data_IF_584690646335
#
_entry.id   IF_584690646335
#
_cell.length_a   1.000
_cell.length_b   1.000
_cell.length_c   1.000
_cell.angle_alpha   90.00
_cell.angle_beta   90.00
_cell.angle_gamma   90.00
#
_symmetry.space_group_name_H-M   'P 1'
#
loop_
_entity.id
_entity.type
_entity.pdbx_description
1 polymer ?
#
# COMPACT_ATOMS: atom_id res chain seq x y z
N UNK A 1 -7.74 -16.36 20.92
CA UNK A 1 -6.83 -15.70 19.67
C UNK A 1 -7.49 -14.42 19.91
N UNK A 2 -6.44 -12.99 20.45
CA UNK A 2 -7.05 -12.59 20.77
C UNK A 2 -7.83 -11.05 19.24
N UNK A 3 -8.80 -10.81 18.88
CA UNK A 3 -9.13 -9.84 17.48
C UNK A 3 -9.10 -8.37 17.69
N UNK A 4 -8.61 -7.67 16.97
CA UNK A 4 -8.69 -6.60 17.14
C UNK A 4 -10.21 -6.05 16.70
N UNK A 5 -10.86 -4.86 17.21
CA UNK A 5 -12.04 -4.40 16.67
C UNK A 5 -11.99 -3.12 16.05
N UNK A 6 -12.58 -2.57 15.19
CA UNK A 6 -12.72 -1.76 14.62
C UNK A 6 -13.63 -1.35 14.69
N UNK A 7 -13.69 0.42 14.76
CA UNK A 7 -15.34 1.22 14.81
C UNK A 7 -14.95 2.40 13.79
N UNK A 8 -15.76 3.09 13.49
CA UNK A 8 -15.54 4.76 12.86
C UNK A 8 -16.09 5.29 14.18
N UNK A 9 -15.02 6.45 14.36
CA UNK A 9 -15.49 7.54 15.21
C UNK A 9 -15.21 8.97 14.57
N UNK A 10 -16.31 9.74 14.58
CA UNK A 10 -16.44 11.01 14.00
C UNK A 10 -16.01 12.09 15.90
N UNK A 11 -15.13 12.97 14.79
CA UNK A 11 -14.89 14.36 15.85
C UNK A 11 -14.61 14.06 17.56
N UNK A 12 -13.15 13.18 17.25
CA UNK A 12 -12.67 12.45 18.80
C UNK A 12 -12.11 13.49 19.65
N UNK A 13 -12.00 14.69 19.25
CA UNK A 13 -11.26 15.48 19.95
C UNK A 13 -11.84 16.56 20.51
N UNK A 14 -13.16 16.69 19.67
CA UNK A 14 -14.45 17.70 20.42
C UNK A 14 -14.06 19.22 19.86
N UNK A 15 -13.32 18.86 17.85
CA UNK A 15 -13.02 20.52 17.91
C UNK A 15 -13.48 20.35 16.42
N UNK A 16 -13.80 21.22 15.64
CA UNK A 16 -13.84 21.50 14.34
C UNK A 16 -13.28 22.59 13.76
N UNK A 17 -12.80 22.05 12.38
CA UNK A 17 -11.86 23.31 11.77
C UNK A 17 -12.49 24.42 11.82
N UNK A 18 -11.59 25.50 11.04
CA UNK A 18 -12.28 26.69 10.64
C UNK A 18 -13.00 26.45 9.62
N UNK A 19 -13.40 25.61 8.71
CA UNK A 19 -14.81 24.86 8.29
C UNK A 19 -16.24 24.23 8.85
N UNK A 20 -15.88 24.88 9.96
CA UNK A 20 -16.68 23.89 11.02
C UNK A 20 -17.05 22.30 10.83
N UNK A 21 -15.68 21.72 10.19
CA UNK A 21 -15.81 19.75 9.65
C UNK A 21 -14.73 19.37 10.94
N UNK A 22 -14.99 18.10 11.13
CA UNK A 22 -14.22 17.30 11.78
C UNK A 22 -13.70 16.09 11.14
N UNK A 23 -12.72 15.57 11.62
CA UNK A 23 -12.74 14.44 10.91
C UNK A 23 -12.97 13.01 11.52
N UNK A 24 -12.95 11.98 9.99
CA UNK A 24 -13.88 10.82 11.02
C UNK A 24 -12.53 9.90 10.72
N UNK A 25 -12.23 8.94 11.63
CA UNK A 25 -11.27 8.11 12.16
C UNK A 25 -11.84 6.54 12.10
N UNK A 26 -11.03 6.02 11.91
CA UNK A 26 -10.90 4.32 12.39
C UNK A 26 -10.47 4.13 13.79
N UNK A 27 -11.18 3.80 14.75
CA UNK A 27 -10.73 3.20 16.19
C UNK A 27 -10.22 1.85 15.90
N UNK A 28 -9.62 1.43 15.88
CA UNK A 28 -8.64 -0.12 16.92
C UNK A 28 -8.59 -0.15 18.38
N UNK A 29 -9.50 -1.20 18.37
CA UNK A 29 -9.22 -1.48 20.06
C UNK A 29 -8.73 -2.77 20.06
N UNK A 30 -7.70 -3.07 20.74
CA UNK A 30 -6.81 -4.59 21.51
C UNK A 30 -6.57 -4.08 22.98
N UNK A 31 -6.78 -5.50 23.29
CA UNK A 31 -6.24 -5.51 25.05
C UNK A 31 -6.02 -4.28 25.71
N UNK A 32 -7.39 -3.73 26.22
CA UNK A 32 -8.15 -2.67 27.02
C UNK A 32 -7.41 -0.88 25.90
N UNK A 33 -5.99 -0.81 24.90
CA UNK A 33 -5.37 -0.16 24.51
C UNK A 33 -6.20 0.26 22.45
N UNK A 34 -6.87 1.42 22.71
CA UNK A 34 -7.14 2.14 21.87
C UNK A 34 -6.31 3.21 20.67
N UNK A 35 -6.42 2.47 19.22
CA UNK A 35 -5.97 3.70 18.68
C UNK A 35 -6.21 4.31 17.30
N UNK A 36 -5.80 5.10 16.95
CA UNK A 36 -6.91 6.01 16.03
C UNK A 36 -5.60 6.41 14.63
N UNK A 37 -6.42 5.81 13.56
CA UNK A 37 -6.05 5.92 11.68
C UNK A 37 -7.08 7.03 11.42
N UNK A 38 -6.37 7.88 10.64
CA UNK A 38 -6.96 8.88 9.63
C UNK A 38 -7.85 8.45 8.79
N UNK A 39 -8.98 9.05 8.47
CA UNK A 39 -9.84 8.15 7.38
C UNK A 39 -9.02 9.79 6.52
N UNK A 40 -9.08 10.86 6.59
CA UNK A 40 -8.54 11.92 5.81
C UNK A 40 -9.80 12.27 5.34
N UNK A 41 -11.14 12.13 5.95
CA UNK A 41 -12.25 12.20 5.44
C UNK A 41 -13.44 13.39 6.58
N UNK A 42 -13.42 14.71 6.22
CA UNK A 42 -13.58 15.56 7.50
C UNK A 42 -15.44 16.00 6.75
N UNK A 43 -16.42 15.90 8.09
CA UNK A 43 -17.64 16.04 8.05
C UNK A 43 -18.18 17.08 8.70
N UNK A 44 -19.50 17.63 8.37
CA UNK A 44 -20.04 18.61 9.50
C UNK A 44 -21.10 17.69 10.35
N UNK A 45 -21.02 18.20 11.45
CA UNK A 45 -21.77 17.73 12.89
C UNK A 45 -23.02 16.37 11.67
N UNK A 46 -23.96 17.39 11.02
CA UNK A 46 -25.43 17.29 10.75
C UNK A 46 -24.71 16.14 9.61
N UNK A 47 -23.64 15.93 9.17
CA UNK A 47 -23.45 15.01 8.39
C UNK A 47 -22.86 13.95 8.87
N UNK A 48 -22.86 13.35 9.92
CA UNK A 48 -22.78 12.38 10.75
C UNK A 48 -23.76 11.64 11.50
N UNK A 49 -24.02 10.06 11.26
CA UNK A 49 -25.17 9.58 12.35
C UNK A 49 -24.31 8.59 13.40
N UNK A 50 -24.05 9.33 14.08
CA UNK A 50 -23.44 8.61 15.72
C UNK A 50 -24.02 7.63 15.91
N UNK A 51 -25.63 6.93 15.65
CA UNK A 51 -26.24 5.73 16.49
C UNK A 51 -25.25 4.63 15.00
N UNK A 52 -25.60 5.31 13.87
CA UNK A 52 -25.05 4.11 13.00
C UNK A 52 -23.66 4.18 12.29
N UNK A 53 -22.94 5.14 12.88
CA UNK A 53 -21.80 4.96 12.37
C UNK A 53 -21.12 5.86 11.24
N UNK A 54 -22.11 6.35 10.35
CA UNK A 54 -22.09 6.35 9.20
C UNK A 54 -22.01 7.98 8.52
N UNK A 55 -22.11 8.08 7.21
CA UNK A 55 -22.39 9.59 6.50
C UNK A 55 -23.74 9.76 6.35
N UNK A 56 -24.41 10.66 6.81
CA UNK A 56 -25.62 11.19 5.86
C UNK A 56 -26.14 12.39 5.35
N UNK A 57 -27.04 12.95 5.30
CA UNK A 57 -27.21 14.28 4.34
C UNK A 57 -26.04 14.83 3.73
N UNK A 58 -25.25 13.97 3.05
CA UNK A 58 -24.18 14.21 2.14
C UNK A 58 -24.37 13.80 0.79
N UNK A 59 -24.26 14.58 -0.17
CA UNK A 59 -24.46 14.82 -1.46
C UNK A 59 -24.29 13.25 -1.81
N UNK A 60 -22.82 12.99 -1.57
CA UNK A 60 -21.94 11.74 -1.79
C UNK A 60 -21.92 11.14 -0.38
N UNK A 61 -22.76 10.28 0.12
CA UNK A 61 -23.22 9.77 1.21
C UNK A 61 -22.54 8.66 1.00
N UNK A 62 -22.64 7.75 -0.02
CA UNK A 62 -23.01 6.38 -0.21
C UNK A 62 -21.45 6.13 -0.70
N UNK A 63 -20.41 6.90 -1.50
CA UNK A 63 -19.79 6.83 -1.89
C UNK A 63 -18.77 7.20 -0.84
N UNK A 64 -18.87 8.51 0.23
CA UNK A 64 -18.02 8.22 1.70
C UNK A 64 -18.36 7.46 2.39
N UNK A 65 -19.02 6.53 2.58
CA UNK A 65 -19.46 5.54 3.06
C UNK A 65 -18.31 4.48 2.45
N UNK A 66 -18.61 4.05 1.69
CA UNK A 66 -17.68 2.95 0.98
C UNK A 66 -15.80 3.73 1.32
N UNK A 67 -15.55 4.64 1.34
CA UNK A 67 -14.61 4.96 1.11
C UNK A 67 -14.22 4.90 2.99
N UNK A 68 -15.20 4.91 3.26
CA UNK A 68 -14.48 4.71 4.96
C UNK A 68 -14.46 3.16 5.28
N UNK A 69 -15.24 2.37 5.00
CA UNK A 69 -15.10 0.92 4.99
C UNK A 69 -13.93 0.36 4.19
N UNK A 70 -13.83 0.91 2.91
CA UNK A 70 -12.28 0.55 2.40
C UNK A 70 -11.26 0.70 2.79
N UNK A 71 -11.32 2.07 3.75
CA UNK A 71 -10.24 2.39 5.15
C UNK A 71 -10.23 1.23 6.16
N UNK A 72 -11.17 0.55 6.91
CA UNK A 72 -11.23 -0.13 7.60
C UNK A 72 -10.89 -1.65 6.98
N UNK A 73 -11.05 -1.91 6.04
CA UNK A 73 -10.59 -3.42 5.41
C UNK A 73 -9.31 -3.04 4.82
N UNK A 74 -8.92 -1.98 4.66
CA UNK A 74 -7.13 -1.59 4.49
C UNK A 74 -6.35 -2.17 5.25
N UNK A 75 -6.96 -1.62 6.51
CA UNK A 75 -6.23 -1.93 8.15
C UNK A 75 -6.39 -3.46 8.33
N UNK A 76 -7.51 -4.04 8.24
CA UNK A 76 -7.76 -5.28 8.77
C UNK A 76 -6.70 -6.25 7.52
N UNK A 77 -6.68 -5.76 6.26
CA UNK A 77 -5.79 -6.85 5.18
C UNK A 77 -4.28 -6.37 5.76
N UNK A 78 -3.64 -5.45 6.50
CA UNK A 78 -2.67 -5.09 7.06
C UNK A 78 -2.59 -6.41 8.52
N UNK A 79 -3.36 -6.19 8.89
CA UNK A 79 -3.69 -6.83 10.49
C UNK A 79 -3.30 -8.42 9.88
N UNK A 80 -4.05 -9.42 8.95
CA UNK A 80 -4.04 -10.35 8.31
C UNK A 80 -2.62 -10.63 7.74
N UNK A 81 -1.73 -9.48 7.00
CA UNK A 81 -0.72 -9.73 6.55
C UNK A 81 0.36 -9.98 7.89
N UNK A 82 0.52 -9.49 8.82
CA UNK A 82 0.84 -9.64 10.08
C UNK A 82 0.61 -10.92 10.70
N UNK A 83 -0.32 -11.08 10.45
CA UNK A 83 -0.65 -12.50 11.29
C UNK A 83 0.27 -13.63 10.61
N UNK A 84 0.03 -13.59 9.45
CA UNK A 84 0.03 -14.58 8.11
C UNK A 84 2.21 -14.68 8.05
N UNK A 85 2.19 -13.35 8.61
CA UNK A 85 4.39 -13.38 9.04
C UNK A 85 4.38 -14.08 10.47
N UNK A 86 3.41 -14.70 10.50
CA UNK A 86 4.08 -15.19 12.63
C UNK A 86 4.01 -14.45 13.51
N UNK A 87 3.67 -13.29 13.46
CA UNK A 87 4.02 -11.95 13.98
C UNK A 87 2.67 -11.74 15.17
N UNK A 88 3.64 -11.74 16.55
CA UNK A 88 3.11 -11.18 17.50
C UNK A 88 1.68 -9.85 17.25
N UNK A 89 0.80 -10.10 17.19
CA UNK A 89 -0.36 -8.33 16.79
C UNK A 89 -0.06 -7.50 17.86
N UNK A 90 0.13 -6.71 17.63
CA UNK A 90 -0.09 -5.19 18.71
C UNK A 90 -0.59 -4.21 18.15
N UNK A 91 -1.36 -2.92 18.34
CA UNK A 91 -1.52 -2.07 18.23
C UNK A 91 -0.14 -0.55 17.56
N UNK A 92 0.49 -1.24 18.23
CA UNK A 92 1.60 -0.02 17.78
C UNK A 92 2.95 -0.51 16.56
N UNK A 93 2.52 -2.19 16.41
CA UNK A 93 2.91 -2.74 15.11
C UNK A 93 2.02 -2.54 14.04
N UNK A 94 0.55 -2.63 14.57
CA UNK A 94 -0.39 -2.40 13.36
C UNK A 94 -0.59 -1.04 12.45
N UNK A 95 0.23 0.15 13.39
CA UNK A 95 0.16 1.72 13.38
C UNK A 95 1.54 2.04 12.46
N UNK A 96 2.23 1.30 13.01
CA UNK A 96 4.13 1.24 12.08
C UNK A 96 4.03 0.74 10.68
N UNK A 97 3.32 -0.73 10.75
CA UNK A 97 2.59 -0.90 9.35
C UNK A 97 1.89 0.07 8.70
N UNK A 98 1.36 0.69 9.06
CA UNK A 98 0.49 1.46 8.18
C UNK A 98 0.91 3.04 8.18
N UNK A 99 1.52 3.60 8.74
CA UNK A 99 2.01 4.59 8.98
C UNK A 99 3.34 4.99 7.69
N UNK A 100 4.23 3.27 8.17
CA UNK A 100 5.48 3.47 7.23
C UNK A 100 4.94 2.25 6.22
N UNK A 101 3.91 2.64 5.23
CA UNK A 101 3.45 1.38 4.50
C UNK A 101 4.89 1.61 3.55
N UNK A 102 4.97 -0.05 2.84
CA UNK A 102 6.12 -0.06 2.31
C UNK A 102 5.77 0.90 0.54
N UNK A 103 4.98 0.94 0.34
CA UNK A 103 4.39 1.49 -0.80
C UNK A 103 4.43 2.81 -0.80
N UNK A 104 4.44 3.82 0.04
CA UNK A 104 4.46 5.14 0.24
C UNK A 104 5.77 5.58 0.82
N UNK A 105 6.61 5.84 -0.64
CA UNK A 105 8.12 6.42 -0.24
C UNK A 105 9.30 5.34 -0.17
N UNK A 106 8.96 4.32 0.22
CA UNK A 106 9.79 2.90 -0.25
C UNK A 106 10.22 3.12 -1.90
N UNK A 107 11.60 3.47 -2.35
CA UNK A 107 11.49 3.48 -3.91
C UNK A 107 11.64 1.62 -3.88
N UNK A 108 11.01 1.04 -5.29
CA UNK A 108 10.97 -0.30 -5.25
C UNK A 108 12.34 -0.47 -6.19
N UNK A 109 13.45 0.55 -6.24
CA UNK A 109 14.25 0.00 -6.52
C UNK A 109 15.35 -0.66 -5.57
N UNK A 110 15.12 -0.05 -4.29
CA UNK A 110 15.46 -0.07 -2.95
C UNK A 110 14.97 -1.77 -2.56
N UNK A 111 13.68 -1.81 -2.93
CA UNK A 111 13.19 -2.96 -2.66
C UNK A 111 13.85 -4.31 -3.59
N UNK A 112 14.23 -3.93 -4.75
CA UNK A 112 14.50 -4.81 -5.66
C UNK A 112 15.79 -5.31 -5.38
N UNK A 113 16.74 -4.04 -4.59
CA UNK A 113 18.27 -4.40 -4.17
C UNK A 113 18.09 -5.40 -3.33
N UNK A 114 17.05 -4.80 -2.11
CA UNK A 114 17.11 -5.95 -0.91
C UNK A 114 16.54 -7.30 -1.30
N UNK A 115 15.77 -7.80 -2.69
CA UNK A 115 15.09 -8.89 -2.47
C UNK A 115 16.33 -9.76 -3.37
N UNK A 116 17.57 -8.73 -3.84
CA UNK A 116 18.15 -9.54 -4.72
C UNK A 116 19.70 -10.20 -3.71
N UNK A 117 19.57 -9.06 -2.41
CA UNK A 117 20.46 -9.44 -1.62
C UNK A 117 20.32 -10.98 -1.02
N UNK A 118 18.87 -10.60 -0.38
CA UNK A 118 18.59 -11.82 0.65
C UNK A 118 17.83 -13.40 -0.10
N UNK A 119 18.01 -13.25 -1.58
CA UNK A 119 18.05 -14.39 -2.43
C UNK A 119 19.05 -15.07 -2.58
N UNK A 120 18.54 -16.45 -2.07
CA UNK A 120 19.90 -17.65 -2.29
C UNK A 120 19.94 -18.00 -3.70
N UNK A 121 19.77 -16.72 -4.91
CA UNK A 121 20.16 -17.30 -6.28
C UNK A 121 21.95 -17.34 -6.26
N UNK A 122 22.05 -17.98 -7.41
CA UNK A 122 23.99 -18.47 -8.28
C UNK A 122 23.93 -17.04 -8.39
N UNK A 123 25.46 -17.25 -8.17
CA UNK A 123 26.07 -15.72 -8.61
C UNK A 123 25.84 -14.96 -10.02
N UNK A 124 26.23 -15.87 -10.98
CA UNK A 124 25.50 -15.40 -12.34
C UNK A 124 24.10 -14.86 -12.50
N UNK A 125 22.88 -15.91 -11.50
CA UNK A 125 22.14 -15.11 -11.94
C UNK A 125 21.67 -14.11 -10.95
N UNK A 126 22.36 -13.77 -9.83
CA UNK A 126 22.32 -12.38 -9.50
C UNK A 126 22.64 -11.49 -10.04
N UNK A 127 24.45 -11.52 -10.89
CA UNK A 127 24.27 -10.52 -11.58
C UNK A 127 23.28 -10.11 -13.12
N UNK A 128 22.87 -10.80 -13.82
CA UNK A 128 21.19 -10.72 -14.16
C UNK A 128 20.08 -9.97 -13.72
N UNK A 129 20.18 -10.43 -12.32
CA UNK A 129 18.96 -9.63 -11.95
C UNK A 129 19.80 -7.71 -11.46
N UNK A 130 21.07 -8.04 -11.15
CA UNK A 130 21.55 -6.52 -10.93
C UNK A 130 21.61 -6.10 -12.51
N UNK A 131 21.86 -6.21 -13.50
CA UNK A 131 21.77 -5.40 -14.54
C UNK A 131 20.26 -4.85 -15.30
N UNK A 132 19.56 -5.47 -14.85
CA UNK A 132 17.83 -5.14 -14.70
C UNK A 132 17.56 -4.28 -13.89
N UNK A 133 18.26 -4.19 -12.89
CA UNK A 133 18.17 -3.49 -11.94
C UNK A 133 18.78 -1.56 -11.96
N UNK A 134 20.26 -1.87 -12.82
CA UNK A 134 20.75 -0.99 -13.23
C UNK A 134 19.88 -0.26 -14.39
N UNK A 135 19.30 -0.66 -15.44
CA UNK A 135 18.77 -0.89 -16.15
C UNK A 135 17.10 0.01 -16.08
N UNK A 136 16.91 0.06 -14.73
CA UNK A 136 15.68 0.60 -14.64
C UNK A 136 16.12 1.71 -13.70
N UNK A 137 17.17 2.19 -13.23
CA UNK A 137 17.57 2.98 -12.50
C UNK A 137 18.17 4.16 -13.41
N UNK A 138 18.41 3.82 -14.81
CA UNK A 138 18.99 4.54 -15.83
C UNK A 138 17.55 5.01 -16.23
N UNK A 139 16.68 3.83 -16.71
CA UNK A 139 15.28 4.78 -17.31
C UNK A 139 14.44 5.39 -16.60
N UNK A 140 14.38 5.49 -14.87
CA UNK A 140 14.02 6.17 -13.97
C UNK A 140 14.67 5.92 -12.47
N UNK A 141 15.60 7.49 -12.54
CA UNK A 141 15.88 7.48 -10.77
C UNK A 141 14.85 7.15 -9.69
N UNK A 142 14.18 7.10 -9.84
CA UNK A 142 13.44 6.97 -8.55
C UNK A 142 12.59 6.01 -8.80
N UNK A 143 11.86 4.76 -8.34
CA UNK A 143 10.62 4.31 -8.88
C UNK A 143 10.00 3.50 -7.89
N UNK A 144 8.58 4.39 -7.68
CA UNK A 144 7.72 4.19 -6.23
C UNK A 144 7.13 3.12 -6.43
N UNK A 145 6.55 1.73 -5.49
CA UNK A 145 5.45 0.77 -6.03
C UNK A 145 4.08 1.82 -6.67
N UNK A 146 3.38 2.67 -5.70
CA UNK A 146 2.65 3.53 -6.60
C UNK A 146 2.86 3.80 -8.64
N UNK A 147 4.28 4.00 -8.99
CA UNK A 147 4.45 4.30 -10.31
C UNK A 147 4.41 2.78 -11.00
N UNK A 148 4.48 1.51 -10.10
CA UNK A 148 4.53 0.29 -11.58
C UNK A 148 3.26 -0.07 -11.67
N UNK A 149 2.52 0.87 -12.80
CA UNK A 149 1.46 0.30 -13.38
C UNK A 149 1.50 -0.02 -15.17
N UNK A 150 0.81 -0.13 -15.78
CA UNK A 150 0.62 -0.52 -17.34
C UNK A 150 1.39 0.33 -18.04
N UNK A 151 1.33 1.49 -17.74
CA UNK A 151 2.19 2.25 -18.47
C UNK A 151 3.80 2.39 -18.03
N UNK A 152 3.81 1.96 -17.23
CA UNK A 152 5.47 2.33 -16.63
C UNK A 152 5.90 0.77 -17.27
N UNK A 153 5.57 -0.15 -17.58
CA UNK A 153 5.70 -1.57 -17.83
C UNK A 153 6.66 -1.13 -19.13
N UNK A 154 4.93 -0.72 -19.97
CA UNK A 154 5.07 -0.58 -21.60
C UNK A 154 6.43 0.41 -22.26
N UNK A 155 6.14 1.37 -21.03
CA UNK A 155 7.46 2.54 -21.19
C UNK A 155 8.56 1.96 -21.11
N UNK A 156 9.03 1.25 -20.15
CA UNK A 156 10.03 0.52 -19.68
C UNK A 156 10.53 -0.78 -20.73
N UNK A 157 9.34 -1.17 -21.95
CA UNK A 157 9.80 -2.13 -22.76
C UNK A 157 10.30 -1.60 -23.91
N UNK A 158 9.37 0.10 -24.41
CA UNK A 158 10.32 0.86 -25.23
C UNK A 158 11.39 1.52 -25.38
N UNK A 159 11.47 1.49 -24.03
CA UNK A 159 12.87 2.27 -23.34
C UNK A 159 13.99 1.24 -23.82
N UNK A 160 13.73 -0.17 -23.95
CA UNK A 160 14.97 -1.35 -24.19
C UNK A 160 15.12 -1.27 -25.28
N UNK A 161 13.91 -1.48 -26.24
CA UNK A 161 13.79 -1.66 -27.89
C UNK A 161 14.39 -0.53 -28.63
N UNK A 162 14.58 1.17 -27.75
CA UNK A 162 15.10 2.16 -28.28
C UNK A 162 17.03 1.72 -28.15
N UNK A 163 17.13 1.28 -27.02
CA UNK A 163 18.83 1.03 -26.61
C UNK A 163 19.10 0.00 -27.58
N UNK A 164 18.38 -0.98 -28.35
CA UNK A 164 18.51 -1.32 -29.24
C UNK A 164 18.91 -2.99 -28.87
N UNK A 165 18.18 -3.59 -28.08
CA UNK A 165 18.18 -4.66 -27.28
C UNK A 165 17.17 -5.66 -28.21
N UNK A 166 17.69 -6.95 -28.26
CA UNK A 166 17.24 -8.00 -28.75
C UNK A 166 15.55 -8.52 -28.03
N UNK A 167 15.07 -8.91 -28.63
CA UNK A 167 13.86 -9.12 -28.17
C UNK A 167 13.93 -10.25 -26.84
N UNK A 168 14.98 -11.50 -27.49
CA UNK A 168 15.36 -11.83 -25.99
C UNK A 168 15.86 -11.49 -24.92
N UNK A 169 16.32 -11.06 -25.32
CA UNK A 169 17.28 -9.98 -23.64
C UNK A 169 16.24 -8.83 -23.21
N UNK A 170 15.13 -8.34 -24.10
CA UNK A 170 13.40 -7.45 -23.70
C UNK A 170 12.89 -8.64 -22.37
N UNK A 171 12.78 -9.91 -23.21
CA UNK A 171 11.78 -10.44 -22.45
C UNK A 171 12.51 -10.82 -21.11
N UNK A 172 13.88 -11.31 -21.18
CA UNK A 172 14.44 -11.34 -19.88
C UNK A 172 14.76 -10.36 -18.93
N UNK A 173 14.67 -9.18 -19.16
CA UNK A 173 14.45 -7.81 -18.32
C UNK A 173 12.79 -8.23 -17.47
N UNK A 174 12.21 -8.40 -18.75
CA UNK A 174 10.52 -8.12 -18.33
C UNK A 174 10.20 -9.32 -17.33
N UNK A 175 10.22 -10.23 -17.53
CA UNK A 175 10.87 -11.59 -16.74
C UNK A 175 11.33 -11.37 -15.25
N UNK A 176 12.56 -10.37 -14.81
CA UNK A 176 13.15 -10.03 -13.89
C UNK A 176 12.15 -9.24 -13.18
N UNK A 177 11.57 -7.76 -13.87
CA UNK A 177 10.71 -7.04 -13.70
C UNK A 177 9.36 -7.66 -13.09
N UNK A 178 8.87 -8.57 -13.71
CA UNK A 178 7.26 -9.33 -13.38
C UNK A 178 7.79 -10.16 -12.05
N UNK A 179 8.89 -10.77 -11.86
CA UNK A 179 9.13 -11.52 -10.57
C UNK A 179 9.31 -10.60 -9.21
N UNK A 180 9.89 -9.67 -9.37
CA UNK A 180 10.03 -8.60 -8.38
C UNK A 180 8.35 -7.85 -8.14
N UNK A 181 8.14 -7.32 -9.33
CA UNK A 181 6.40 -6.41 -9.07
C UNK A 181 5.65 -7.85 -8.31
N UNK A 182 5.66 -9.54 -8.54
CA UNK A 182 4.66 -10.46 -8.36
C UNK A 182 4.96 -10.62 -6.85
N UNK A 183 6.78 -10.46 -6.56
CA UNK A 183 6.94 -10.62 -4.84
C UNK A 183 6.41 -9.66 -3.77
N UNK A 184 6.21 -7.83 -4.67
CA UNK A 184 5.21 -7.30 -3.92
C UNK A 184 3.96 -7.68 -3.46
N UNK A 185 3.39 -7.92 -4.42
CA UNK A 185 1.70 -8.70 -4.54
C UNK A 185 1.69 -9.83 -3.62
N UNK A 186 3.06 -10.64 -3.19
CA UNK A 186 2.98 -11.67 -1.95
C UNK A 186 3.10 -11.26 -0.58
N UNK A 187 3.73 -9.94 -0.27
CA UNK A 187 4.78 -9.52 0.45
C UNK A 187 3.48 -8.32 1.31
N UNK A 188 2.63 -7.32 0.64
CA UNK A 188 2.02 -6.09 0.80
C UNK A 188 0.77 -5.60 0.16
N UNK A 189 0.73 -6.45 -1.25
CA UNK A 189 -0.74 -5.53 -1.96
C UNK A 189 -1.45 -6.52 -3.23
N UNK A 190 -2.63 -6.68 -2.54
CA UNK A 190 -3.53 -7.12 -3.67
C UNK A 190 -3.44 -5.39 -4.91
N UNK A 191 -2.55 -5.71 -5.65
CA UNK A 191 -2.29 -5.01 -6.87
C UNK A 191 -3.84 -5.97 -7.64
N UNK A 192 -4.26 -4.87 -8.37
CA UNK A 192 -5.81 -5.50 -9.39
C UNK A 192 -4.80 -6.90 -10.62
N UNK A 193 -5.21 -7.27 -10.32
CA UNK A 193 -4.94 -8.92 -11.43
C UNK A 193 -4.64 -8.14 -12.83
N UNK A 194 -3.29 -8.03 -13.29
CA UNK A 194 -3.47 -7.76 -14.87
C UNK A 194 -3.75 -9.08 -15.75
N UNK A 195 -5.18 -9.12 -16.06
CA UNK A 195 -5.11 -10.42 -16.94
C UNK A 195 -4.51 -10.62 -18.09
#
# INVERSE_FOLDING_TARGET
MEKISYNLVFNRKKRLNKRGMALVQVEAYLNRKKMYFSTKIYLKPEQWDAKRKMVKNHPNANVLNRMLYENIAAIEQTELGLWQQGKSISLDLLKNSIDKPLSNGRSFLTFFKEEIANSSLKESTRQNHLSTLELLQEFKKEVLFTDLTFEFVSSFDNYLQSKGYHLNTIAKHMKHLKRYINAVSYTHLTLPTIA
#
